data_IF_843069327316
#
_entry.id   IF_843069327316
#
_cell.length_a   1.000
_cell.length_b   1.000
_cell.length_c   1.000
_cell.angle_alpha   90.00
_cell.angle_beta   90.00
_cell.angle_gamma   90.00
#
_symmetry.space_group_name_H-M   'P 1'
#
loop_
_entity.id
_entity.type
_entity.pdbx_description
1 polymer ?
#
# COMPACT_ATOMS: atom_id res chain seq x y z
N UNK A 1 -26.75 44.40 43.64
CA UNK A 1 -28.07 44.08 42.55
C UNK A 1 -29.30 43.55 44.09
N UNK A 2 -30.89 44.07 43.88
CA UNK A 2 -31.68 44.20 44.52
C UNK A 2 -31.94 42.73 44.82
N UNK A 3 -32.42 41.72 45.77
CA UNK A 3 -32.29 40.46 46.23
C UNK A 3 -33.24 39.97 45.44
N UNK A 4 -34.67 40.44 44.81
CA UNK A 4 -35.79 39.55 44.06
C UNK A 4 -35.22 39.21 42.84
N UNK A 5 -34.07 40.06 42.37
CA UNK A 5 -33.72 39.71 40.81
C UNK A 5 -32.83 38.16 40.41
N UNK A 6 -34.21 37.52 39.90
CA UNK A 6 -33.42 36.23 39.32
C UNK A 6 -33.16 36.41 37.91
N UNK A 7 -31.41 36.55 37.30
CA UNK A 7 -31.18 36.52 36.05
C UNK A 7 -31.02 35.27 35.47
N UNK A 8 -32.21 34.75 35.33
CA UNK A 8 -32.38 33.57 34.34
C UNK A 8 -31.31 33.57 32.62
N UNK A 9 -30.47 32.78 31.93
CA UNK A 9 -29.95 32.82 30.75
C UNK A 9 -30.65 32.21 29.87
N UNK A 10 -31.40 32.77 29.11
CA UNK A 10 -32.57 32.46 28.37
C UNK A 10 -31.68 31.94 26.69
N UNK A 11 -30.80 31.99 27.02
CA UNK A 11 -30.13 31.46 25.56
C UNK A 11 -28.50 31.90 25.53
N UNK A 12 -27.70 31.16 25.64
CA UNK A 12 -26.55 30.38 25.43
C UNK A 12 -26.22 29.83 24.27
N UNK A 13 -25.61 30.41 23.31
CA UNK A 13 -25.12 29.63 21.81
C UNK A 13 -23.29 28.97 21.93
N UNK A 14 -22.94 29.63 23.34
CA UNK A 14 -21.59 29.20 23.45
C UNK A 14 -21.81 27.47 23.69
N UNK A 15 -23.13 27.21 24.93
CA UNK A 15 -23.02 25.96 24.59
C UNK A 15 -23.67 24.72 23.60
N UNK A 16 -24.25 25.49 22.76
CA UNK A 16 -24.24 25.02 20.98
C UNK A 16 -23.28 24.58 20.13
N UNK A 17 -22.71 26.01 20.07
CA UNK A 17 -21.01 25.65 19.66
C UNK A 17 -20.48 24.66 20.39
N UNK A 18 -20.11 24.09 21.29
CA UNK A 18 -19.23 23.35 22.24
C UNK A 18 -19.72 22.02 21.93
N UNK A 19 -21.00 21.81 21.96
CA UNK A 19 -21.12 20.67 21.92
C UNK A 19 -21.50 19.98 20.44
N UNK A 20 -21.33 20.97 19.38
CA UNK A 20 -21.06 21.43 18.05
C UNK A 20 -19.84 20.36 17.19
N UNK A 21 -18.54 21.38 18.73
CA UNK A 21 -17.38 21.26 18.73
C UNK A 21 -16.90 19.61 18.86
N UNK A 22 -17.52 19.41 20.10
CA UNK A 22 -17.35 18.03 20.78
C UNK A 22 -17.71 17.15 19.72
N UNK A 23 -19.39 17.09 19.14
CA UNK A 23 -20.04 16.00 17.87
C UNK A 23 -18.78 16.03 16.76
N UNK A 24 -18.36 16.81 16.27
CA UNK A 24 -17.21 16.88 15.11
C UNK A 24 -16.21 15.69 15.47
N UNK A 25 -15.66 16.24 16.65
CA UNK A 25 -14.43 15.79 17.09
C UNK A 25 -14.27 14.38 17.25
N UNK A 26 -15.96 14.19 18.16
CA UNK A 26 -15.44 12.50 18.63
C UNK A 26 -16.59 11.53 17.00
N UNK A 27 -17.27 12.17 16.24
CA UNK A 27 -17.08 11.69 15.22
C UNK A 27 -15.75 11.81 13.87
N UNK A 28 -15.21 12.75 13.93
CA UNK A 28 -14.05 12.63 13.61
C UNK A 28 -13.06 11.90 13.76
N UNK A 29 -12.60 11.90 15.18
CA UNK A 29 -12.13 10.15 15.60
C UNK A 29 -12.48 9.18 15.54
N UNK A 30 -13.35 8.82 15.44
CA UNK A 30 -14.06 7.55 15.26
C UNK A 30 -14.02 7.34 13.53
N UNK A 31 -14.49 8.06 12.82
CA UNK A 31 -13.94 7.85 11.15
C UNK A 31 -12.43 7.88 10.96
N UNK A 32 -11.76 8.67 11.63
CA UNK A 32 -10.17 8.65 11.36
C UNK A 32 -9.32 7.13 12.06
N UNK A 33 -10.05 6.49 13.10
CA UNK A 33 -10.18 5.09 13.75
C UNK A 33 -10.54 3.67 12.95
N UNK A 34 -11.28 4.13 12.66
CA UNK A 34 -12.00 3.00 11.62
C UNK A 34 -11.02 2.79 10.00
N UNK A 35 -10.93 4.21 9.69
CA UNK A 35 -9.98 4.01 8.38
C UNK A 35 -8.92 3.64 9.08
N UNK A 36 -8.53 4.00 9.95
CA UNK A 36 -7.19 3.31 10.56
C UNK A 36 -6.40 2.12 10.49
N UNK A 37 -8.11 1.87 10.80
CA UNK A 37 -8.19 0.25 11.55
C UNK A 37 -8.18 -0.90 10.19
N UNK A 38 -8.90 -0.04 9.24
CA UNK A 38 -9.08 -0.70 8.11
C UNK A 38 -7.88 -0.89 7.29
N UNK A 39 -6.92 0.44 6.92
CA UNK A 39 -5.95 0.68 6.37
C UNK A 39 -5.32 -0.58 7.33
N UNK A 40 -4.98 -0.88 8.66
CA UNK A 40 -4.19 -2.01 9.27
C UNK A 40 -4.45 -3.14 8.65
N UNK A 41 -5.58 -3.72 8.89
CA UNK A 41 -5.98 -4.83 8.36
C UNK A 41 -5.68 -5.26 7.13
N UNK A 42 -5.68 -4.61 5.96
CA UNK A 42 -5.21 -4.43 4.76
C UNK A 42 -3.68 -4.46 4.09
N UNK A 43 -3.18 -3.66 5.04
CA UNK A 43 -1.39 -3.48 4.77
C UNK A 43 -0.83 -4.34 5.97
N UNK A 44 -1.21 -4.64 7.44
CA UNK A 44 -0.72 -5.58 8.36
C UNK A 44 0.16 -4.77 8.87
N UNK A 45 0.78 -3.72 8.71
CA UNK A 45 1.63 -2.90 9.79
C UNK A 45 1.31 -1.59 10.58
N UNK A 46 1.50 -1.56 11.84
CA UNK A 46 1.00 -0.51 12.20
C UNK A 46 1.78 1.14 11.64
N UNK A 47 3.11 0.78 11.10
CA UNK A 47 3.86 1.70 10.84
C UNK A 47 3.46 1.89 9.60
N UNK A 48 3.24 1.15 8.39
CA UNK A 48 2.58 1.67 7.51
C UNK A 48 1.77 2.48 7.44
N UNK A 49 0.43 1.81 8.33
CA UNK A 49 -1.06 2.87 8.54
C UNK A 49 -0.77 4.10 8.89
N UNK A 50 0.45 4.13 9.94
CA UNK A 50 1.03 5.28 10.09
C UNK A 50 1.47 6.17 9.06
N UNK A 51 1.62 6.12 8.45
CA UNK A 51 2.63 6.75 7.01
C UNK A 51 1.06 7.43 6.23
N UNK A 52 0.04 5.91 6.14
CA UNK A 52 -0.97 6.52 4.85
C UNK A 52 -1.95 7.85 6.21
N UNK A 53 -1.98 7.28 7.07
CA UNK A 53 -2.81 8.42 8.41
C UNK A 53 -2.28 9.87 8.53
N UNK A 54 -0.88 10.04 8.17
CA UNK A 54 -0.18 11.17 8.18
C UNK A 54 -0.08 11.94 6.60
N UNK A 55 -0.13 11.07 5.49
CA UNK A 55 -0.32 11.43 4.28
C UNK A 55 -1.43 11.78 3.70
N UNK A 56 -2.44 11.37 4.65
CA UNK A 56 -3.83 12.62 3.80
C UNK A 56 -4.08 13.68 4.37
N UNK A 57 -3.65 14.02 5.61
CA UNK A 57 -4.51 15.57 6.17
C UNK A 57 -3.30 16.31 5.39
N UNK A 58 -1.58 15.71 4.83
CA UNK A 58 -0.96 16.58 4.32
C UNK A 58 -1.21 17.14 3.53
N UNK A 59 -1.60 15.71 2.53
CA UNK A 59 -2.49 16.26 0.94
C UNK A 59 -3.32 17.10 1.14
N UNK A 60 -4.73 17.03 2.16
CA UNK A 60 -5.63 18.19 2.22
C UNK A 60 -5.27 19.42 2.97
N UNK A 61 -3.82 19.81 3.19
CA UNK A 61 -3.54 20.73 3.88
C UNK A 61 -2.87 21.80 2.41
N UNK A 62 -1.86 20.74 1.80
CA UNK A 62 -1.50 21.41 0.58
C UNK A 62 -2.43 22.23 -0.19
N UNK A 63 -3.85 21.24 -0.44
CA UNK A 63 -4.33 21.58 -1.21
C UNK A 63 -5.09 23.38 -1.18
N UNK A 64 -5.75 23.41 0.72
CA UNK A 64 -6.00 24.23 0.88
C UNK A 64 -5.12 25.42 1.16
N UNK A 65 -3.68 24.92 1.47
CA UNK A 65 -2.81 26.33 1.00
C UNK A 65 -3.11 27.10 -0.77
N UNK A 66 -3.11 25.84 -1.72
CA UNK A 66 -2.74 26.42 -2.83
C UNK A 66 -4.49 27.28 -3.17
N UNK A 67 -5.65 26.47 -2.29
CA UNK A 67 -6.75 27.29 -2.90
C UNK A 67 -6.89 28.36 -2.34
N UNK A 68 -6.20 28.47 -0.95
CA UNK A 68 -6.23 29.95 -0.42
C UNK A 68 -5.85 31.15 -1.06
N UNK A 69 -4.27 30.52 -1.62
CA UNK A 69 -3.60 31.61 -2.60
C UNK A 69 -4.40 31.68 -3.78
N UNK A 70 -5.52 30.81 -4.14
CA UNK A 70 -6.22 31.00 -5.69
C UNK A 70 -7.36 31.84 -5.24
N UNK A 71 -7.40 32.69 -3.80
CA UNK A 71 -8.66 32.93 -3.31
C UNK A 71 -10.06 32.70 -3.29
N UNK A 72 -9.74 31.00 -2.74
CA UNK A 72 -11.51 30.58 -2.43
C UNK A 72 -11.49 30.41 -1.14
N UNK A 73 -12.71 30.18 -0.51
CA UNK A 73 -12.58 30.92 0.56
C UNK A 73 -12.70 28.99 1.54
N UNK A 74 -12.71 28.93 3.11
CA UNK A 74 -13.11 27.91 3.43
C UNK A 74 -14.63 27.58 3.56
N UNK A 75 -15.27 26.79 2.97
CA UNK A 75 -16.86 26.61 3.14
C UNK A 75 -17.51 25.29 2.75
N UNK A 76 -18.89 24.93 2.97
CA UNK A 76 -19.43 23.65 2.43
C UNK A 76 -19.05 23.00 1.19
N UNK A 77 -18.95 23.19 0.59
CA UNK A 77 -18.41 22.92 -1.20
C UNK A 77 -16.66 22.77 -0.99
N UNK A 78 -16.21 23.27 -0.73
CA UNK A 78 -14.86 23.16 -0.28
C UNK A 78 -14.52 21.81 0.59
N UNK A 79 -15.52 21.89 1.63
CA UNK A 79 -15.49 20.79 3.05
C UNK A 79 -15.72 19.55 1.92
N UNK A 80 -16.86 19.69 1.38
CA UNK A 80 -17.88 18.55 0.82
C UNK A 80 -16.25 17.81 -1.05
N UNK A 81 -16.03 18.89 -1.16
CA UNK A 81 -14.95 18.07 -2.09
C UNK A 81 -13.40 17.54 -1.68
N UNK A 82 -12.97 18.24 -0.66
CA UNK A 82 -11.90 17.63 0.48
C UNK A 82 -12.04 16.64 0.79
N UNK A 83 -13.44 16.32 1.60
CA UNK A 83 -13.95 14.91 1.49
C UNK A 83 -14.71 13.90 1.14
N UNK A 84 -14.97 14.52 -0.87
CA UNK A 84 -14.60 13.55 -1.37
C UNK A 84 -12.91 13.10 -1.76
N UNK A 85 -12.22 14.02 -1.83
CA UNK A 85 -10.93 13.49 -1.87
C UNK A 85 -9.90 12.56 -1.13
N UNK A 86 -10.56 12.55 0.20
CA UNK A 86 -9.92 11.34 1.16
C UNK A 86 -9.96 10.06 0.46
N UNK A 87 -10.96 9.27 0.23
CA UNK A 87 -10.69 8.38 -0.33
C UNK A 87 -9.85 8.32 -1.49
N UNK A 88 -9.91 8.46 -2.26
CA UNK A 88 -8.97 8.50 -3.57
C UNK A 88 -6.91 9.12 -2.92
N UNK A 89 -7.31 10.11 -1.73
CA UNK A 89 -5.76 10.45 -1.07
C UNK A 89 -4.92 9.09 -0.26
N UNK A 90 -6.22 8.57 0.00
CA UNK A 90 -6.07 7.02 1.03
C UNK A 90 -5.38 5.66 0.39
N UNK A 91 -6.21 5.65 -1.23
CA UNK A 91 -5.75 4.70 -2.25
C UNK A 91 -4.42 5.00 -2.83
N UNK A 92 -3.71 6.62 -3.03
CA UNK A 92 -2.51 6.43 -3.47
C UNK A 92 -1.48 6.34 -2.91
N UNK A 93 -1.06 6.73 -1.33
CA UNK A 93 -0.19 6.26 -0.72
C UNK A 93 -0.26 4.58 0.34
N UNK A 94 -1.51 4.26 -0.17
CA UNK A 94 -2.02 2.78 0.54
C UNK A 94 -1.36 1.95 -0.82
N UNK A 95 -1.16 2.24 -2.48
CA UNK A 95 -0.89 1.49 -3.28
C UNK A 95 0.76 1.82 -3.13
N UNK A 96 1.34 2.48 -2.75
CA UNK A 96 2.71 3.16 -2.87
C UNK A 96 2.73 2.28 -1.81
N UNK A 97 2.69 2.02 -0.78
CA UNK A 97 3.25 1.09 0.80
C UNK A 97 2.91 -0.33 0.22
N UNK A 98 2.05 -0.80 -0.35
CA UNK A 98 1.91 -1.88 -0.75
C UNK A 98 3.04 -2.42 -1.60
N UNK A 99 3.29 -1.46 -2.71
CA UNK A 99 4.23 -1.96 -3.64
C UNK A 99 5.27 -1.88 -2.94
N UNK A 100 5.87 -1.08 -2.21
CA UNK A 100 7.02 -1.45 -1.04
C UNK A 100 7.26 -2.47 -0.47
N UNK A 101 6.04 -2.93 0.17
CA UNK A 101 6.16 -4.10 1.08
C UNK A 101 6.34 -5.42 -0.14
N UNK A 102 5.71 -5.58 -1.24
CA UNK A 102 5.36 -6.23 -2.26
C UNK A 102 7.22 -6.13 -2.84
N UNK A 103 7.84 -5.69 -2.55
CA UNK A 103 9.51 -5.31 -3.39
C UNK A 103 10.60 -5.88 -2.21
N UNK A 104 9.83 -5.64 -1.05
CA UNK A 104 10.95 -6.38 0.23
C UNK A 104 10.25 -7.66 0.58
N UNK A 105 9.00 -8.08 -0.03
CA UNK A 105 8.52 -9.74 0.24
C UNK A 105 9.40 -10.29 -1.04
N UNK A 106 10.24 -9.51 -2.18
CA UNK A 106 10.46 -10.51 -3.16
C UNK A 106 12.41 -10.34 -2.50
N UNK A 107 12.69 -9.88 -1.46
CA UNK A 107 14.33 -10.15 -0.61
C UNK A 107 14.99 -8.68 -1.01
N UNK A 108 14.72 -8.16 -1.87
CA UNK A 108 15.29 -6.81 -2.28
C UNK A 108 15.88 -5.91 -0.88
N UNK A 109 17.30 -5.15 -0.96
CA UNK A 109 17.17 -4.39 0.18
C UNK A 109 16.69 -3.38 0.00
N UNK A 110 16.24 -3.06 1.62
CA UNK A 110 15.09 -1.73 1.98
C UNK A 110 14.90 -0.42 0.82
N UNK A 111 16.62 0.12 0.97
CA UNK A 111 16.37 1.25 0.11
C UNK A 111 16.19 1.15 -1.11
N UNK A 112 16.45 -0.39 -2.11
CA UNK A 112 15.79 -0.52 -3.48
C UNK A 112 14.74 -0.90 -3.32
N UNK A 113 13.94 -1.76 -2.81
CA UNK A 113 12.26 -2.21 -2.58
C UNK A 113 11.63 -0.62 -2.47
N UNK A 114 11.99 0.20 -2.11
CA UNK A 114 11.74 1.81 -2.21
C UNK A 114 12.24 2.29 -3.51
N UNK A 115 12.51 2.36 -3.99
CA UNK A 115 12.71 3.07 -4.98
C UNK A 115 12.11 2.43 -6.27
N UNK A 116 12.40 1.15 -5.95
CA UNK A 116 12.01 0.31 -6.69
C UNK A 116 10.55 -0.14 -7.02
N UNK A 117 9.89 0.18 -5.55
CA UNK A 117 8.59 0.36 -5.40
C UNK A 117 7.60 1.51 -5.92
N UNK A 118 8.21 2.65 -5.52
CA UNK A 118 8.18 4.06 -5.96
C UNK A 118 8.14 4.34 -7.65
N UNK A 119 9.21 3.98 -8.17
CA UNK A 119 9.01 3.82 -9.71
C UNK A 119 8.32 2.98 -10.60
N UNK A 120 8.11 1.72 -9.84
CA UNK A 120 7.00 1.03 -11.06
C UNK A 120 5.39 1.74 -10.85
N UNK A 121 5.05 2.49 -9.99
CA UNK A 121 3.64 2.72 -9.68
C UNK A 121 3.50 4.27 -9.64
N UNK A 122 4.54 5.23 -10.63
CA UNK A 122 4.53 6.23 -10.82
C UNK A 122 4.27 7.07 -12.08
N UNK A 123 3.89 6.39 -12.95
CA UNK A 123 3.54 6.76 -14.42
C UNK A 123 1.81 5.91 -13.74
N UNK A 124 1.31 4.77 -13.54
CA UNK A 124 0.22 4.58 -13.43
C UNK A 124 -0.77 5.11 -12.91
N UNK A 125 -0.03 5.74 -11.41
CA UNK A 125 -0.70 6.70 -10.37
C UNK A 125 -1.08 8.30 -11.36
N UNK A 126 0.38 8.25 -11.59
CA UNK A 126 -0.06 9.85 -12.44
C UNK A 126 -0.81 10.34 -13.93
N UNK A 127 -1.29 8.62 -14.73
CA UNK A 127 -2.54 8.90 -15.46
C UNK A 127 -3.68 9.01 -14.76
N UNK A 128 -4.16 8.02 -13.27
CA UNK A 128 -5.08 8.00 -12.86
C UNK A 128 -5.41 9.11 -12.54
N UNK A 129 -4.46 10.15 -11.67
CA UNK A 129 -4.85 11.21 -11.26
C UNK A 129 -5.05 12.07 -12.36
N UNK A 130 -4.53 12.13 -13.31
CA UNK A 130 -4.96 13.02 -14.33
C UNK A 130 -5.92 12.60 -14.93
N UNK A 131 -6.82 11.07 -15.12
CA UNK A 131 -8.31 11.07 -15.14
C UNK A 131 -8.86 12.00 -14.42
N UNK A 132 -8.85 11.82 -13.13
CA UNK A 132 -9.63 12.40 -11.93
C UNK A 132 -9.60 13.94 -12.35
N UNK A 133 -8.70 14.48 -12.78
CA UNK A 133 -8.58 15.72 -13.26
C UNK A 133 -9.21 16.24 -14.14
N UNK A 134 -9.35 15.26 -15.21
CA UNK A 134 -9.94 15.40 -16.35
C UNK A 134 -11.18 15.50 -16.25
N UNK A 135 -12.06 14.55 -15.18
CA UNK A 135 -13.45 14.37 -15.30
C UNK A 135 -13.94 15.91 -14.43
N UNK A 136 -13.39 16.29 -14.15
CA UNK A 136 -13.43 18.07 -13.00
C UNK A 136 -13.78 19.28 -14.05
N UNK A 137 -12.98 18.85 -15.45
CA UNK A 137 -12.41 20.13 -16.61
C UNK A 137 -13.90 20.76 -16.35
N UNK A 138 -14.89 19.79 -17.23
CA UNK A 138 -16.23 20.44 -17.63
C UNK A 138 -17.12 21.45 -16.62
N UNK A 139 -16.34 21.52 -15.03
CA UNK A 139 -17.07 22.19 -14.22
C UNK A 139 -16.70 24.04 -14.30
N UNK A 140 -15.47 23.91 -15.02
CA UNK A 140 -14.94 25.47 -15.11
C UNK A 140 -16.38 26.12 -15.95
N UNK A 141 -16.37 25.45 -16.84
CA UNK A 141 -17.24 25.69 -18.30
C UNK A 141 -19.26 26.26 -17.27
N UNK A 142 -19.39 25.76 -16.11
CA UNK A 142 -20.33 26.06 -15.08
C UNK A 142 -21.29 27.45 -15.32
N UNK A 143 -22.17 27.84 -15.24
CA UNK A 143 -22.50 29.67 -15.05
C UNK A 143 -23.54 29.29 -14.34
N UNK A 144 -24.04 30.40 -13.56
CA UNK A 144 -24.90 30.73 -12.69
C UNK A 144 -24.66 29.92 -11.42
N UNK A 145 -25.36 29.40 -10.68
CA UNK A 145 -25.70 29.31 -9.10
C UNK A 145 -24.81 28.07 -9.17
N UNK A 146 -25.17 27.12 -9.79
CA UNK A 146 -24.04 25.69 -10.30
C UNK A 146 -22.64 26.28 -10.09
N UNK A 147 -21.92 26.81 -11.07
CA UNK A 147 -21.12 27.59 -10.86
C UNK A 147 -19.84 27.52 -9.39
N UNK A 148 -21.04 28.89 -8.83
CA UNK A 148 -20.29 29.09 -7.25
C UNK A 148 -20.37 27.76 -6.28
N UNK A 149 -21.45 26.39 -6.71
CA UNK A 149 -21.25 25.73 -5.64
C UNK A 149 -20.20 24.36 -6.48
N UNK A 150 -19.97 24.19 -7.80
CA UNK A 150 -19.34 22.98 -8.24
C UNK A 150 -17.79 23.61 -8.32
N UNK A 151 -17.29 24.73 -8.77
CA UNK A 151 -16.14 24.80 -8.92
C UNK A 151 -14.98 25.14 -7.71
N UNK A 152 -15.73 25.21 -6.54
CA UNK A 152 -14.55 25.44 -5.32
C UNK A 152 -14.78 23.52 -5.00
N UNK A 153 -15.87 23.38 -5.34
CA UNK A 153 -15.69 21.44 -4.64
C UNK A 153 -14.50 20.82 -5.69
N UNK A 154 -14.88 20.89 -6.85
CA UNK A 154 -13.59 20.61 -7.88
C UNK A 154 -12.22 21.14 -7.66
N UNK A 155 -12.17 22.34 -7.84
CA UNK A 155 -10.57 22.93 -6.92
C UNK A 155 -9.99 21.91 -6.29
N UNK A 156 -11.28 21.96 -5.01
CA UNK A 156 -10.52 21.06 -3.57
C UNK A 156 -10.02 19.65 -4.13
N UNK A 157 -10.87 18.70 -4.86
CA UNK A 157 -10.57 17.37 -5.27
C UNK A 157 -8.84 17.57 -6.30
N UNK A 158 -9.22 18.22 -7.25
CA UNK A 158 -8.27 18.23 -8.02
C UNK A 158 -6.78 18.96 -7.36
N UNK A 159 -6.65 19.59 -6.80
CA UNK A 159 -5.56 20.35 -6.00
C UNK A 159 -5.36 19.32 -4.51
N UNK A 160 -5.89 18.61 -4.36
CA UNK A 160 -5.65 17.49 -3.15
C UNK A 160 -5.36 16.32 -4.12
N UNK A 161 -5.64 15.89 -5.07
CA UNK A 161 -5.32 14.92 -6.28
C UNK A 161 -3.36 15.06 -6.44
N UNK A 162 -3.50 16.51 -6.84
CA UNK A 162 -1.96 16.62 -7.23
C UNK A 162 -1.27 16.54 -6.35
N UNK A 163 -1.76 17.35 -5.37
CA UNK A 163 -0.80 17.30 -3.62
C UNK A 163 -0.47 15.96 -3.59
N UNK A 164 -1.82 14.67 -3.47
CA UNK A 164 -1.37 13.81 -3.30
C UNK A 164 -0.08 12.60 -3.78
N UNK A 165 -0.37 13.07 -5.09
CA UNK A 165 0.58 12.48 -6.02
C UNK A 165 1.89 12.88 -5.85
N UNK A 166 2.27 13.94 -5.65
CA UNK A 166 3.45 14.56 -5.29
C UNK A 166 4.34 14.10 -3.45
N UNK A 167 3.27 14.44 -3.03
CA UNK A 167 3.24 13.89 -1.80
C UNK A 167 3.53 12.37 -1.16
N UNK A 168 3.05 11.93 -2.08
CA UNK A 168 3.24 10.34 -2.14
C UNK A 168 4.34 9.70 -2.67
N UNK A 169 5.29 10.15 -3.90
CA UNK A 169 6.19 10.49 -4.50
C UNK A 169 7.12 10.96 -3.51
N UNK A 170 7.12 11.45 -2.65
CA UNK A 170 8.40 11.90 -1.66
C UNK A 170 8.36 11.78 -0.24
N UNK A 171 7.03 12.01 0.25
CA UNK A 171 6.81 11.69 1.67
C UNK A 171 6.62 10.31 2.60
N UNK A 172 5.94 9.71 1.16
CA UNK A 172 5.81 8.32 1.47
C UNK A 172 7.19 7.26 1.63
N UNK A 173 8.11 7.57 0.48
CA UNK A 173 9.51 6.41 -0.08
C UNK A 173 10.17 7.49 1.54
N UNK A 174 10.26 8.31 1.67
CA UNK A 174 11.03 9.00 2.74
C UNK A 174 10.67 8.55 4.24
N UNK A 175 9.21 8.36 4.60
CA UNK A 175 9.05 8.10 5.75
C UNK A 175 8.93 6.47 5.68
N UNK A 176 8.77 5.56 4.70
CA UNK A 176 9.08 4.15 4.76
C UNK A 176 10.17 3.94 4.97
N UNK A 177 11.88 4.87 4.06
CA UNK A 177 12.92 4.33 4.75
C UNK A 177 13.33 4.61 6.03
N UNK A 178 12.65 5.59 6.61
CA UNK A 178 12.94 5.77 8.31
C UNK A 178 11.74 4.62 9.15
N UNK A 179 11.13 4.45 8.72
CA UNK A 179 10.23 3.52 9.42
C UNK A 179 10.14 2.04 9.24
N UNK A 180 10.76 1.21 8.22
CA UNK A 180 10.39 0.12 7.57
C UNK A 180 11.65 -0.32 7.74
N UNK A 181 12.97 0.16 8.49
CA UNK A 181 14.08 -0.66 8.65
C UNK A 181 13.88 -1.39 9.73
N UNK A 182 12.82 -0.96 10.82
CA UNK A 182 12.72 -1.81 11.95
C UNK A 182 12.10 -2.54 11.56
N UNK A 183 11.63 -3.29 10.40
CA UNK A 183 10.67 -4.46 10.28
C UNK A 183 11.98 -5.53 9.41
N UNK A 184 12.58 -4.68 8.62
CA UNK A 184 13.42 -5.97 7.88
C UNK A 184 14.44 -6.77 8.80
N UNK A 185 14.87 -5.87 9.53
CA UNK A 185 15.51 -6.85 10.55
C UNK A 185 15.47 -7.68 11.76
N UNK A 186 14.13 -7.57 11.31
CA UNK A 186 12.58 -9.15 12.27
C UNK A 186 13.07 -9.74 11.49
N UNK A 187 12.71 -10.15 10.37
CA UNK A 187 12.84 -10.97 9.02
C UNK A 187 14.08 -11.74 8.83
N UNK A 188 15.43 -10.43 8.61
CA UNK A 188 16.24 -11.65 8.24
C UNK A 188 16.95 -12.35 9.65
N UNK A 189 16.86 -11.99 11.45
CA UNK A 189 17.40 -13.02 12.53
C UNK A 189 16.34 -14.20 11.85
N UNK A 190 15.17 -14.12 11.84
CA UNK A 190 14.11 -15.18 11.96
C UNK A 190 14.84 -15.90 10.74
N UNK A 191 14.84 -16.10 9.78
CA UNK A 191 15.70 -16.95 8.59
C UNK A 191 16.97 -17.30 9.33
N UNK A 192 18.10 -16.59 9.84
CA UNK A 192 19.12 -17.01 9.98
C UNK A 192 19.05 -18.12 11.38
N UNK A 193 18.28 -17.74 12.37
CA UNK A 193 18.02 -18.72 13.43
C UNK A 193 17.07 -19.95 12.57
N UNK A 194 16.60 -20.27 11.90
CA UNK A 194 16.25 -21.38 11.27
C UNK A 194 16.96 -22.22 10.53
N UNK A 195 17.75 -21.50 9.61
CA UNK A 195 19.40 -22.26 9.05
C UNK A 195 20.19 -22.65 9.67
N UNK A 196 20.54 -22.19 11.26
CA UNK A 196 21.50 -23.40 12.16
C UNK A 196 21.06 -24.22 12.27
N UNK A 197 19.59 -24.67 12.78
CA UNK A 197 18.77 -25.76 13.41
C UNK A 197 19.56 -27.19 12.32
N UNK A 198 19.72 -26.89 10.89
CA UNK A 198 19.57 -28.34 10.14
C UNK A 198 20.72 -28.52 9.79
N UNK A 199 22.12 -27.46 10.12
CA UNK A 199 23.51 -28.32 9.63
C UNK A 199 24.17 -29.30 11.16
N UNK A 200 23.69 -29.74 11.79
CA UNK A 200 24.15 -30.76 12.91
C UNK A 200 23.94 -32.48 12.53
N UNK A 201 23.28 -32.55 11.10
CA UNK A 201 22.85 -34.34 10.83
C UNK A 201 23.79 -34.50 9.40
N UNK A 202 24.38 -33.84 9.17
CA UNK A 202 25.38 -34.43 7.81
C UNK A 202 26.84 -34.86 8.01
N UNK A 203 27.36 -35.62 8.83
CA UNK A 203 28.37 -36.82 9.10
C UNK A 203 28.11 -37.90 9.43
N UNK A 204 27.89 -38.92 8.23
CA UNK A 204 27.68 -40.06 8.14
C UNK A 204 28.96 -40.84 6.87
N UNK A 205 29.84 -41.54 7.48
CA UNK A 205 30.82 -41.99 6.92
C UNK A 205 30.90 -43.17 5.74
N UNK A 206 30.66 -42.45 4.51
CA UNK A 206 30.56 -43.20 3.23
C UNK A 206 31.73 -44.43 3.47
N UNK A 207 31.13 -45.44 3.54
CA UNK A 207 31.86 -47.03 3.28
C UNK A 207 32.32 -47.15 1.95
N UNK A 208 32.91 -47.56 1.47
CA UNK A 208 33.59 -47.90 0.45
C UNK A 208 33.74 -49.55 0.30
N UNK A 209 32.78 -50.18 -0.21
CA UNK A 209 33.08 -51.64 -0.85
C UNK A 209 33.24 -52.15 -2.06
N UNK A 210 33.79 -52.91 -2.34
CA UNK A 210 34.54 -53.31 -3.77
C UNK A 210 33.78 -54.21 -4.31
N UNK A 211 34.15 -53.89 -5.75
CA UNK A 211 34.43 -54.56 -7.49
C UNK A 211 33.37 -55.59 -7.45
N UNK A 212 33.13 -56.27 -8.15
CA UNK A 212 32.99 -57.22 -9.49
C UNK A 212 32.09 -57.30 -10.73
N UNK A 213 32.80 -57.60 -11.74
CA UNK A 213 32.51 -58.25 -13.00
C UNK A 213 31.51 -58.35 -13.82
N UNK A 214 31.63 -57.86 -15.17
CA UNK A 214 31.55 -58.62 -16.08
C UNK A 214 30.22 -58.40 -17.07
N UNK A 215 30.57 -57.49 -18.04
CA UNK A 215 30.55 -57.92 -19.71
C UNK A 215 28.66 -57.41 -20.66
N UNK A 216 29.63 -56.75 -21.82
CA UNK A 216 28.55 -57.01 -23.07
C UNK A 216 27.48 -55.83 -22.96
N UNK A 217 27.61 -55.08 -23.88
CA UNK A 217 27.55 -54.59 -25.82
C UNK A 217 28.22 -53.83 -26.19
N UNK A 218 28.49 -54.35 -27.35
CA UNK A 218 29.08 -53.49 -28.35
C UNK A 218 27.69 -52.73 -29.71
N UNK A 219 28.36 -51.63 -29.80
CA UNK A 219 28.05 -51.18 -31.32
C UNK A 219 28.50 -49.59 -31.89
N UNK A 220 29.41 -50.34 -32.72
CA UNK A 220 30.11 -49.33 -33.23
C UNK A 220 29.35 -47.96 -33.98
N UNK A 221 30.04 -46.80 -33.98
CA UNK A 221 30.59 -46.30 -35.37
C UNK A 221 30.02 -44.88 -35.71
N UNK A 222 31.03 -43.64 -35.92
CA UNK A 222 32.76 -43.65 -35.81
C UNK A 222 32.70 -42.11 -35.59
N UNK A 223 34.19 -41.90 -35.82
CA UNK A 223 35.01 -40.69 -35.76
C UNK A 223 34.26 -39.97 -37.06
N UNK A 224 34.38 -38.38 -36.65
CA UNK A 224 35.23 -37.73 -37.57
C UNK A 224 36.36 -36.65 -36.93
N UNK A 225 37.53 -37.40 -37.59
CA UNK A 225 39.08 -35.96 -37.20
C UNK A 225 38.55 -34.81 -38.06
N UNK A 226 39.09 -33.90 -37.42
CA UNK A 226 39.78 -32.90 -38.31
C UNK A 226 40.94 -32.07 -37.47
N UNK A 227 41.95 -32.24 -37.97
CA UNK A 227 43.44 -31.51 -37.63
C UNK A 227 43.38 -29.90 -37.54
N UNK A 228 44.21 -29.46 -36.48
CA UNK A 228 45.32 -28.61 -37.29
C UNK A 228 44.61 -26.85 -37.31
N UNK A 229 45.26 -26.50 -35.68
CA UNK A 229 46.28 -25.31 -35.92
C UNK A 229 46.97 -25.03 -34.80
N UNK A 230 48.08 -24.94 -35.11
CA UNK A 230 49.22 -24.52 -34.08
C UNK A 230 49.45 -23.30 -33.52
N UNK A 231 49.63 -22.90 -32.29
CA UNK A 231 51.07 -22.17 -31.29
C UNK A 231 51.18 -22.20 -29.99
N UNK A 232 51.91 -22.71 -29.78
CA UNK A 232 52.76 -22.75 -28.63
C UNK A 232 53.60 -21.34 -27.98
N UNK A 233 52.85 -20.99 -26.99
CA UNK A 233 54.26 -20.26 -26.23
C UNK A 233 53.64 -20.12 -24.99
N UNK A 234 54.58 -20.37 -23.75
CA UNK A 234 55.15 -19.62 -22.58
C UNK A 234 54.73 -20.37 -21.16
N UNK A 235 55.19 -21.53 -20.70
CA UNK A 235 56.18 -21.63 -20.16
C UNK A 235 55.97 -21.17 -18.24
N UNK A 236 55.90 -21.96 -17.01
CA UNK A 236 56.10 -22.29 -16.02
C UNK A 236 55.53 -21.37 -15.28
N UNK A 237 55.15 -22.89 -13.86
CA UNK A 237 55.35 -23.33 -12.58
C UNK A 237 55.44 -21.95 -11.60
N UNK A 238 54.55 -21.80 -10.41
CA UNK A 238 54.81 -21.17 -9.49
C UNK A 238 53.92 -22.26 -8.55
N UNK A 239 54.26 -23.00 -7.94
CA UNK A 239 53.61 -23.82 -6.46
C UNK A 239 53.69 -23.16 -5.70
N UNK A 240 52.93 -22.09 -5.27
CA UNK A 240 53.29 -21.03 -3.25
C UNK A 240 52.51 -21.59 -2.46
N UNK A 241 53.26 -22.95 -1.82
CA UNK A 241 52.71 -22.86 -0.57
C UNK A 241 52.84 -21.78 0.18
N UNK A 242 51.99 -21.51 1.49
CA UNK A 242 52.22 -20.71 2.44
C UNK A 242 51.32 -21.00 3.57
N UNK A 243 52.10 -21.74 4.73
CA UNK A 243 51.55 -22.74 5.85
C UNK A 243 52.30 -20.83 6.61
N UNK A 244 51.74 -20.44 7.81
CA UNK A 244 52.28 -19.98 8.76
C UNK A 244 51.83 -18.38 9.03
N UNK A 245 51.00 -18.32 10.13
CA UNK A 245 51.01 -17.67 11.22
C UNK A 245 49.78 -16.78 11.57
N UNK A 246 49.62 -17.57 12.85
CA UNK A 246 48.45 -16.82 13.79
C UNK A 246 48.34 -15.50 14.37
N UNK A 247 46.81 -15.24 14.23
CA UNK A 247 46.05 -13.94 14.93
C UNK A 247 45.29 -14.77 16.00
N UNK A 248 45.18 -15.02 16.95
CA UNK A 248 44.27 -14.02 18.27
C UNK A 248 42.85 -14.80 17.82
N UNK A 249 42.74 -15.86 18.16
CA UNK A 249 41.44 -15.92 18.90
C UNK A 249 40.48 -15.42 19.98
N UNK A 250 40.31 -14.27 20.26
CA UNK A 250 39.62 -13.25 21.36
C UNK A 250 38.43 -13.90 21.71
N UNK A 251 38.16 -14.82 22.53
CA UNK A 251 37.16 -15.85 22.79
C UNK A 251 36.35 -14.20 23.78
N UNK A 252 35.32 -13.81 23.01
CA UNK A 252 34.34 -13.03 23.61
C UNK A 252 33.27 -13.83 23.80
N UNK A 253 33.30 -13.64 25.20
CA UNK A 253 32.32 -14.56 25.84
C UNK A 253 31.13 -13.58 25.92
N UNK A 254 30.38 -14.14 24.84
CA UNK A 254 28.66 -13.19 24.50
C UNK A 254 27.85 -14.18 25.43
N UNK A 255 27.46 -13.49 26.47
CA UNK A 255 26.30 -13.98 27.35
C UNK A 255 25.17 -14.41 26.61
N UNK A 256 24.78 -15.44 26.56
CA UNK A 256 23.42 -16.28 26.37
C UNK A 256 21.98 -15.30 26.77
N UNK A 257 21.78 -14.27 26.33
CA UNK A 257 20.90 -13.82 26.43
C UNK A 257 19.74 -14.67 25.79
N UNK A 258 19.45 -15.33 26.24
CA UNK A 258 18.05 -16.32 25.95
C UNK A 258 17.00 -15.58 24.93
N UNK A 259 16.72 -15.07 23.98
CA UNK A 259 16.23 -14.51 23.06
C UNK A 259 14.56 -14.89 23.82
N UNK A 260 13.93 -14.30 24.01
CA UNK A 260 12.62 -14.17 24.39
C UNK A 260 11.45 -14.49 23.34
N UNK A 261 10.74 -15.22 23.31
CA UNK A 261 10.03 -14.93 21.91
C UNK A 261 8.92 -14.09 21.65
N UNK A 262 9.47 -13.16 20.44
CA UNK A 262 8.59 -11.97 20.07
C UNK A 262 6.90 -12.46 20.38
N UNK A 263 6.24 -12.15 21.03
CA UNK A 263 4.69 -12.09 21.55
C UNK A 263 4.39 -11.64 20.40
N UNK A 264 3.53 -12.64 19.79
CA UNK A 264 2.34 -12.39 18.70
C UNK A 264 1.37 -11.90 19.03
N UNK A 265 1.35 -10.53 18.56
CA UNK A 265 0.40 -9.58 18.46
C UNK A 265 -0.70 -9.94 17.92
N UNK A 266 -1.83 -9.54 19.17
CA UNK A 266 -3.06 -9.99 18.45
C UNK A 266 -3.28 -9.38 16.84
N UNK A 267 -3.25 -8.41 17.01
CA UNK A 267 -2.98 -7.55 15.19
C UNK A 267 -2.54 -8.74 14.44
N UNK A 268 -1.23 -9.11 14.70
CA UNK A 268 -0.82 -10.54 13.79
C UNK A 268 -2.06 -11.65 13.56
N UNK A 269 -2.86 -12.44 14.40
CA UNK A 269 -3.50 -13.08 14.36
C UNK A 269 -4.35 -12.35 13.98
N UNK A 270 -5.27 -11.40 13.58
CA UNK A 270 -6.76 -10.61 13.52
C UNK A 270 -6.07 -10.87 11.62
N UNK A 271 -4.79 -10.02 11.19
CA UNK A 271 -4.21 -10.07 10.00
C UNK A 271 -4.05 -11.59 9.30
N UNK A 272 -3.63 -12.52 10.00
CA UNK A 272 -3.03 -13.92 9.43
C UNK A 272 -4.59 -14.84 8.61
N UNK A 273 -5.71 -14.32 10.08
CA UNK A 273 -7.22 -14.65 9.74
C UNK A 273 -7.88 -13.72 9.05
N UNK A 274 -7.80 -12.27 8.51
CA UNK A 274 -8.48 -11.42 7.19
C UNK A 274 -7.95 -12.38 6.00
N UNK A 275 -6.25 -12.41 6.13
CA UNK A 275 -5.19 -12.82 4.88
C UNK A 275 -5.89 -14.56 4.18
N UNK A 276 -6.36 -15.16 5.28
CA UNK A 276 -6.72 -16.09 5.15
C UNK A 276 -8.22 -16.62 4.43
N UNK A 277 -8.94 -15.84 4.66
CA UNK A 277 -10.81 -15.45 3.96
C UNK A 277 -10.03 -15.11 2.35
N UNK A 278 -9.83 -13.66 2.79
CA UNK A 278 -8.93 -13.00 1.61
C UNK A 278 -8.53 -14.22 0.46
N UNK A 279 -7.59 -14.71 0.94
CA UNK A 279 -7.21 -15.56 0.11
C UNK A 279 -8.20 -16.76 -0.78
N UNK A 280 -8.97 -17.32 0.32
CA UNK A 280 -10.36 -18.22 -0.27
C UNK A 280 -11.49 -17.22 -1.10
N UNK A 281 -11.77 -16.19 -0.90
CA UNK A 281 -12.48 -15.00 -1.39
C UNK A 281 -11.74 -15.24 -2.80
N UNK A 282 -10.39 -14.87 -2.98
CA UNK A 282 -9.62 -14.69 -4.23
C UNK A 282 -9.56 -15.91 -5.19
N UNK A 283 -9.52 -16.84 -4.65
CA UNK A 283 -9.80 -18.46 -5.30
C UNK A 283 -11.18 -18.44 -6.09
N UNK A 284 -12.47 -18.28 -5.43
CA UNK A 284 -13.81 -18.48 -5.39
C UNK A 284 -14.00 -17.26 -6.66
N UNK A 285 -13.30 -16.01 -6.61
CA UNK A 285 -13.01 -15.29 -7.65
C UNK A 285 -12.50 -15.12 -9.00
N UNK A 286 -11.86 -16.13 -8.78
CA UNK A 286 -10.82 -16.55 -10.11
C UNK A 286 -11.98 -17.80 -10.71
N UNK A 287 -12.39 -18.67 -9.90
CA UNK A 287 -13.27 -19.53 -10.75
C UNK A 287 -14.81 -18.57 -11.22
N UNK A 288 -15.56 -18.03 -10.54
CA UNK A 288 -16.30 -17.28 -10.93
C UNK A 288 -15.66 -16.26 -12.53
N UNK A 289 -14.83 -15.94 -12.39
CA UNK A 289 -14.24 -15.08 -14.09
C UNK A 289 -13.85 -16.58 -14.30
N UNK A 290 -13.00 -17.57 -14.20
CA UNK A 290 -13.28 -18.42 -15.03
C UNK A 290 -14.83 -18.92 -15.93
N UNK A 291 -15.96 -19.49 -15.23
CA UNK A 291 -16.95 -19.43 -15.33
C UNK A 291 -17.57 -18.31 -16.48
N UNK A 292 -17.48 -16.76 -16.23
CA UNK A 292 -17.68 -15.89 -16.76
C UNK A 292 -17.06 -15.89 -18.23
N UNK A 293 -15.68 -16.36 -18.60
CA UNK A 293 -15.05 -16.59 -19.69
C UNK A 293 -15.35 -17.13 -20.70
N UNK A 294 -15.86 -18.53 -19.88
CA UNK A 294 -16.34 -19.52 -20.84
C UNK A 294 -18.21 -19.19 -21.15
N UNK A 295 -19.11 -18.56 -20.50
CA UNK A 295 -20.14 -18.03 -20.79
C UNK A 295 -20.25 -16.45 -21.56
N UNK A 296 -19.44 -16.02 -22.59
CA UNK A 296 -19.71 -14.79 -22.62
C UNK A 296 -20.65 -13.85 -22.82
N UNK A 297 -21.37 -14.86 -23.73
CA UNK A 297 -23.02 -14.40 -24.00
C UNK A 297 -23.79 -13.80 -22.77
N UNK A 298 -23.70 -14.80 -22.13
CA UNK A 298 -24.34 -14.73 -20.40
C UNK A 298 -24.08 -13.11 -19.87
N UNK A 299 -22.54 -12.78 -19.97
CA UNK A 299 -21.78 -11.56 -19.40
C UNK A 299 -22.04 -10.63 -20.30
N UNK A 300 -22.50 -10.79 -21.47
CA UNK A 300 -22.84 -9.69 -22.19
C UNK A 300 -24.48 -9.38 -22.32
N UNK A 301 -25.40 -10.22 -22.11
CA UNK A 301 -26.64 -10.15 -21.73
C UNK A 301 -26.79 -9.55 -20.69
N UNK A 302 -26.42 -10.05 -19.14
CA UNK A 302 -26.55 -9.45 -17.97
C UNK A 302 -25.84 -7.84 -18.37
N UNK A 303 -24.51 -7.84 -18.90
CA UNK A 303 -24.33 -6.35 -18.76
C UNK A 303 -25.23 -5.69 -19.58
N UNK A 304 -25.38 -5.80 -20.66
CA UNK A 304 -26.58 -5.10 -21.62
C UNK A 304 -28.04 -4.74 -21.11
N UNK A 305 -28.29 -5.60 -20.14
CA UNK A 305 -29.50 -6.08 -19.23
C UNK A 305 -28.98 -4.75 -17.76
N UNK A 306 -28.21 -4.60 -17.54
CA UNK A 306 -27.39 -3.64 -16.47
C UNK A 306 -27.64 -2.73 -16.52
N UNK A 307 -27.86 -2.24 -17.98
CA UNK A 307 -27.32 -0.75 -19.01
C UNK A 307 -28.67 0.14 -18.93
N UNK A 308 -29.27 -1.22 -20.10
CA UNK A 308 -30.81 -0.61 -19.79
C UNK A 308 -31.44 -0.53 -18.38
N UNK A 309 -31.33 -1.45 -17.28
CA UNK A 309 -32.02 -0.94 -15.98
C UNK A 309 -31.51 0.34 -15.80
N UNK A 310 -30.24 0.96 -15.68
CA UNK A 310 -29.64 1.81 -15.63
C UNK A 310 -30.19 2.85 -16.32
N UNK A 311 -30.12 3.00 -17.46
CA UNK A 311 -30.77 3.78 -18.17
C UNK A 311 -32.36 3.83 -17.97
N UNK A 312 -33.12 3.47 -17.99
CA UNK A 312 -34.70 2.71 -16.78
C UNK A 312 -35.07 3.83 -16.02
N UNK A 313 -34.29 4.10 -14.83
CA UNK A 313 -33.52 5.00 -13.43
C UNK A 313 -33.27 6.24 -14.17
N UNK A 314 -32.99 6.83 -14.58
CA UNK A 314 -32.43 8.04 -15.19
C UNK A 314 -33.76 8.95 -14.81
N UNK A 315 -34.69 9.09 -15.53
CA UNK A 315 -36.37 9.87 -15.16
C UNK A 315 -36.67 9.54 -13.71
N UNK A 316 -36.34 8.73 -12.93
CA UNK A 316 -36.59 8.80 -11.60
C UNK A 316 -35.78 9.55 -10.50
N UNK A 317 -34.50 9.68 -11.11
CA UNK A 317 -33.26 10.55 -10.67
C UNK A 317 -33.70 12.15 -10.31
N UNK A 318 -34.80 12.88 -9.31
CA UNK A 318 -34.83 13.86 -9.26
C UNK A 318 -33.71 14.91 -9.71
N UNK A 319 -34.23 15.68 -10.15
CA UNK A 319 -33.01 16.77 -10.79
C UNK A 319 -33.25 18.51 -9.94
N UNK A 320 -33.18 17.97 -8.79
CA UNK A 320 -33.24 19.03 -7.22
C UNK A 320 -31.39 18.74 -6.54
N UNK A 321 -31.03 19.95 -7.22
CA UNK A 321 -29.61 20.70 -6.69
C UNK A 321 -29.69 20.54 -4.82
N UNK A 322 -30.36 20.64 -4.36
CA UNK A 322 -30.56 20.66 -2.96
C UNK A 322 -31.25 19.65 -2.20
N UNK A 323 -31.03 18.78 -1.45
CA UNK A 323 -32.22 17.72 -0.59
C UNK A 323 -33.12 18.50 0.53
N UNK A 324 -34.44 19.19 -0.22
CA UNK A 324 -35.35 19.81 0.51
C UNK A 324 -36.20 19.81 1.54
N UNK A 325 -34.64 21.01 2.22
CA UNK A 325 -35.37 21.02 3.81
C UNK A 325 -36.87 22.10 4.15
N UNK A 326 -37.47 21.47 4.95
CA UNK A 326 -38.80 22.07 4.76
C UNK A 326 -38.84 23.83 5.12
N UNK A 327 -37.77 24.14 5.22
CA UNK A 327 -37.99 25.94 5.88
C UNK A 327 -37.92 26.72 4.43
N UNK A 328 -37.47 26.16 3.30
CA UNK A 328 -37.64 27.40 1.92
C UNK A 328 -38.76 27.41 1.08
N UNK A 329 -39.55 27.30 1.80
CA UNK A 329 -41.52 27.45 1.64
C UNK A 329 -41.34 28.97 2.43
N UNK A 330 -41.40 30.01 2.44
CA UNK A 330 -41.86 31.20 3.17
C UNK A 330 -41.86 32.48 2.03
#
# INVERSE_FOLDING_TARGET
MPPELNLAFLFDQSIFVKASIQGVLKEGLIAACLTALMILIFLGSWRSTVIVAVSIPLSMLVSIIVMSRLGQTFNIMTLGGLSLAVGILVDDATVEIENIHRNLGQGKPIKRAILDGAQQIATPALVATLCICIVFVPVVFLSGVAKYLFVPLAMAVVFGMLASYVLSRTVVPTMASYLLPQEADWHRESENHNGHSDRHHLDSPVQNDNAHGDNHHIIDSPVQNNNGHSDNHHIDSLVQNNNGRDNHHQRSETTTKTAEPVKKDWIWRLHEKFNRQFEKFRSWYYDVLKSALNHRRIVFVLFGAFIVSAGVLLPFVGSRLFPGSRWWSV
#
